data_IF_165885811467
#
_entry.id   IF_165885811467
#
_cell.length_a   1.000
_cell.length_b   1.000
_cell.length_c   1.000
_cell.angle_alpha   90.00
_cell.angle_beta   90.00
_cell.angle_gamma   90.00
#
_symmetry.space_group_name_H-M   'P 1'
#
loop_
_entity.id
_entity.type
_entity.pdbx_description
1 polymer ?
#
# COMPACT_ATOMS: atom_id res chain seq x y z
N UNK A 1 -8.12 16.51 29.30
CA UNK A 1 -6.95 16.50 27.57
C UNK A 1 -6.05 15.22 28.11
N UNK A 2 -5.36 15.08 29.09
CA UNK A 2 -4.33 14.64 29.33
C UNK A 2 -4.54 12.67 29.15
N UNK A 3 -5.87 12.66 29.76
CA UNK A 3 -6.18 10.91 29.68
C UNK A 3 -6.33 10.55 28.55
N UNK A 4 -6.82 11.36 27.60
CA UNK A 4 -7.32 10.60 26.02
C UNK A 4 -5.54 10.81 25.56
N UNK A 5 -4.63 11.46 25.92
CA UNK A 5 -3.60 11.10 25.22
C UNK A 5 -2.74 10.13 26.04
N UNK A 6 -2.83 10.15 26.62
CA UNK A 6 -2.35 8.45 27.73
C UNK A 6 -2.62 7.33 27.03
N UNK A 7 -4.12 7.31 26.85
CA UNK A 7 -4.58 6.26 26.31
C UNK A 7 -4.34 6.03 24.87
N UNK A 8 -4.23 6.75 24.04
CA UNK A 8 -3.72 6.85 22.77
C UNK A 8 -2.13 6.67 22.50
N UNK A 9 -1.49 7.02 23.86
CA UNK A 9 0.11 6.57 23.48
C UNK A 9 0.31 5.10 24.13
N UNK A 10 -0.68 4.66 25.76
CA UNK A 10 -0.67 3.25 25.79
C UNK A 10 -0.95 2.33 24.56
N UNK A 11 -1.97 2.55 23.68
CA UNK A 11 -2.88 2.03 22.51
C UNK A 11 -1.84 1.88 21.27
N UNK A 12 -1.37 2.66 21.62
CA UNK A 12 -0.04 2.63 20.24
C UNK A 12 0.81 1.77 20.61
N UNK A 13 1.89 1.96 21.76
CA UNK A 13 2.91 0.96 22.48
C UNK A 13 2.70 -0.24 22.97
N UNK A 14 1.22 -0.52 23.06
CA UNK A 14 0.42 -2.52 23.19
C UNK A 14 0.75 -2.45 21.78
N UNK A 15 0.56 -1.91 20.48
CA UNK A 15 0.29 -2.22 19.10
C UNK A 15 1.81 -2.58 18.90
N UNK A 16 2.85 -1.83 19.11
CA UNK A 16 4.07 -2.44 18.59
C UNK A 16 4.51 -3.53 18.56
N UNK A 17 4.16 -4.65 19.94
CA UNK A 17 5.01 -6.05 19.63
C UNK A 17 3.93 -6.55 18.88
N UNK A 18 2.55 -6.49 18.68
CA UNK A 18 1.58 -7.51 17.99
C UNK A 18 2.06 -6.81 16.77
N UNK A 19 2.65 -5.61 16.15
CA UNK A 19 3.09 -5.47 14.41
C UNK A 19 4.33 -5.91 14.30
N UNK A 20 5.21 -6.08 15.00
CA UNK A 20 6.93 -6.44 15.22
C UNK A 20 6.31 -8.15 15.15
N UNK A 21 5.41 -9.26 15.95
CA UNK A 21 5.16 -10.22 15.48
C UNK A 21 4.74 -10.60 14.50
N UNK A 22 3.66 -9.84 14.06
CA UNK A 22 3.08 -9.78 12.72
C UNK A 22 4.03 -9.58 11.68
N UNK A 23 4.64 -8.56 11.14
CA UNK A 23 5.90 -8.54 10.36
C UNK A 23 7.30 -9.85 10.67
N UNK A 24 7.18 -10.49 11.97
CA UNK A 24 8.07 -11.08 12.24
C UNK A 24 8.12 -12.65 11.39
N UNK A 25 6.44 -12.90 11.65
CA UNK A 25 5.95 -14.01 11.26
C UNK A 25 5.83 -14.27 10.09
N UNK A 26 5.21 -13.14 9.18
CA UNK A 26 5.02 -13.35 7.93
C UNK A 26 6.64 -13.24 7.13
N UNK A 27 7.40 -12.45 7.54
CA UNK A 27 8.75 -12.38 7.00
C UNK A 27 9.42 -13.78 7.08
N UNK A 28 9.39 -14.84 8.27
CA UNK A 28 9.76 -15.80 8.50
C UNK A 28 8.45 -17.20 7.40
N UNK A 29 7.56 -17.02 7.53
CA UNK A 29 6.30 -17.82 6.40
C UNK A 29 6.92 -17.42 5.08
N UNK A 30 7.42 -16.34 4.68
CA UNK A 30 7.92 -15.89 2.90
C UNK A 30 9.43 -16.83 3.01
N UNK A 31 10.09 -16.12 3.95
CA UNK A 31 10.93 -17.35 3.87
C UNK A 31 10.96 -19.02 3.85
N UNK A 32 10.00 -19.54 4.46
CA UNK A 32 10.23 -20.70 4.29
C UNK A 32 9.32 -21.50 3.16
N UNK A 33 8.39 -20.37 2.99
CA UNK A 33 7.58 -20.68 1.31
C UNK A 33 8.98 -20.49 0.37
N UNK A 34 9.51 -19.45 0.12
CA UNK A 34 10.67 -19.40 -0.80
C UNK A 34 11.90 -20.55 -0.65
N UNK A 35 12.10 -21.15 0.10
CA UNK A 35 12.75 -22.16 0.62
C UNK A 35 12.43 -23.32 0.11
N UNK A 36 11.29 -23.69 0.81
CA UNK A 36 10.27 -25.05 -0.03
C UNK A 36 9.93 -25.01 -1.03
N UNK A 37 10.26 -23.77 -2.01
CA UNK A 37 8.99 -23.28 -2.90
C UNK A 37 9.62 -24.83 -4.30
N UNK A 38 11.29 -25.34 -4.41
CA UNK A 38 11.25 -26.28 -5.00
C UNK A 38 10.67 -27.45 -4.73
N UNK A 39 10.67 -28.02 -3.26
CA UNK A 39 9.97 -29.23 -2.94
C UNK A 39 7.66 -29.39 -3.40
N UNK A 40 7.71 -27.96 -3.00
CA UNK A 40 6.22 -27.77 -2.80
C UNK A 40 5.79 -27.49 -4.58
N UNK A 41 7.07 -27.08 -5.43
CA UNK A 41 7.01 -27.62 -6.94
C UNK A 41 6.67 -28.70 -7.71
N UNK A 42 7.82 -29.57 -7.37
CA UNK A 42 8.24 -30.82 -6.97
C UNK A 42 6.77 -31.71 -7.01
N UNK A 43 6.15 -31.66 -5.56
CA UNK A 43 5.22 -32.13 -5.60
C UNK A 43 3.76 -31.89 -5.82
N UNK A 44 3.56 -30.63 -6.40
CA UNK A 44 2.32 -30.44 -7.26
C UNK A 44 2.32 -30.73 -8.64
N UNK A 45 3.65 -30.71 -9.31
CA UNK A 45 4.16 -31.26 -10.13
C UNK A 45 3.76 -32.95 -10.54
N UNK A 46 3.76 -33.40 -9.34
CA UNK A 46 3.15 -35.14 -9.79
C UNK A 46 1.77 -35.23 -9.60
N UNK A 47 0.90 -34.45 -8.59
CA UNK A 47 -0.43 -34.32 -8.40
C UNK A 47 -1.01 -34.03 -9.57
N UNK A 48 -0.68 -32.86 -10.35
CA UNK A 48 -1.45 -32.15 -10.81
C UNK A 48 -0.88 -32.63 -12.54
N UNK A 49 -2.82 -32.95 -13.15
CA UNK A 49 -2.40 -32.95 -14.75
C UNK A 49 -1.91 -32.31 -15.66
N UNK A 50 -0.90 -32.55 -16.54
CA UNK A 50 -0.53 -31.89 -17.43
C UNK A 50 -1.18 -30.64 -18.02
N UNK A 51 -2.27 -30.76 -18.55
CA UNK A 51 -2.95 -29.34 -18.78
C UNK A 51 -3.10 -28.49 -17.40
N UNK A 52 -3.53 -28.84 -16.20
CA UNK A 52 -3.43 -27.85 -15.29
C UNK A 52 -2.47 -27.18 -14.61
N UNK A 53 -0.91 -27.89 -15.15
CA UNK A 53 0.41 -27.37 -15.34
C UNK A 53 0.14 -26.36 -16.27
N UNK A 54 -0.39 -26.27 -17.40
CA UNK A 54 -0.16 -25.15 -18.10
C UNK A 54 -1.04 -24.09 -17.98
N UNK A 55 -2.30 -24.30 -17.20
CA UNK A 55 -2.77 -23.37 -17.14
C UNK A 55 -2.93 -22.56 -15.60
N UNK A 56 -1.54 -23.43 -14.89
CA UNK A 56 -1.34 -22.57 -13.44
C UNK A 56 0.15 -21.74 -13.88
N UNK A 57 0.67 -22.27 -15.06
CA UNK A 57 2.49 -21.21 -15.77
C UNK A 57 1.29 -20.02 -16.09
N UNK A 58 0.36 -20.21 -16.73
CA UNK A 58 -0.24 -18.83 -17.55
C UNK A 58 -1.07 -18.17 -16.09
N UNK A 59 -1.54 -18.33 -15.35
CA UNK A 59 -2.15 -17.55 -14.00
C UNK A 59 -1.06 -17.40 -13.28
N UNK A 60 0.36 -18.07 -13.25
CA UNK A 60 1.52 -17.20 -12.45
C UNK A 60 1.91 -16.33 -13.64
N UNK A 61 2.23 -16.25 -14.54
CA UNK A 61 2.87 -15.30 -15.88
C UNK A 61 1.68 -13.66 -15.53
N UNK A 62 0.65 -14.00 -15.86
CA UNK A 62 -0.67 -13.02 -15.45
C UNK A 62 -0.63 -12.49 -14.21
N UNK A 63 -0.32 -13.64 -13.05
CA UNK A 63 -0.19 -12.75 -11.71
C UNK A 63 1.17 -11.44 -11.70
N UNK A 64 2.52 -12.04 -12.23
CA UNK A 64 3.55 -11.52 -12.32
C UNK A 64 3.32 -10.37 -13.17
N UNK A 65 2.91 -10.20 -13.65
CA UNK A 65 2.49 -8.93 -15.58
C UNK A 65 1.90 -7.83 -14.48
N UNK A 66 0.48 -8.60 -13.71
CA UNK A 66 -0.33 -7.74 -12.88
C UNK A 66 0.51 -6.95 -11.89
N UNK A 67 1.38 -8.29 -11.17
CA UNK A 67 2.13 -7.21 -9.63
C UNK A 67 3.04 -5.93 -10.42
N UNK A 68 3.54 -6.49 -11.50
CA UNK A 68 4.70 -5.79 -12.15
C UNK A 68 3.95 -4.13 -12.75
N UNK A 69 2.88 -4.27 -13.19
CA UNK A 69 2.00 -3.35 -13.41
C UNK A 69 1.30 -2.74 -12.32
N UNK A 70 1.10 -2.98 -10.90
CA UNK A 70 0.90 -2.40 -9.84
C UNK A 70 2.13 -1.46 -9.07
N UNK A 71 3.41 -2.21 -9.45
CA UNK A 71 4.73 -1.87 -8.61
C UNK A 71 4.84 -0.53 -9.77
N UNK A 72 4.58 -0.69 -10.98
CA UNK A 72 5.03 0.55 -11.89
C UNK A 72 4.63 1.65 -11.52
N UNK A 73 3.09 1.26 -11.11
CA UNK A 73 2.05 2.51 -10.73
C UNK A 73 2.60 3.06 -9.32
N UNK A 74 2.71 2.34 -8.54
CA UNK A 74 3.44 2.36 -7.36
C UNK A 74 4.56 3.64 -7.37
N UNK A 75 5.77 3.09 -7.97
CA UNK A 75 6.85 3.70 -8.38
C UNK A 75 6.56 5.76 -9.14
N UNK A 76 5.58 5.15 -9.86
CA UNK A 76 4.99 6.63 -10.57
C UNK A 76 4.40 7.53 -9.42
N UNK A 77 3.43 7.18 -8.18
CA UNK A 77 3.16 7.77 -7.79
C UNK A 77 4.02 8.11 -6.48
N UNK A 78 4.66 7.39 -6.16
CA UNK A 78 6.29 7.77 -4.91
C UNK A 78 6.78 8.67 -5.88
N UNK A 79 7.05 8.65 -7.08
CA UNK A 79 8.05 10.12 -8.11
C UNK A 79 7.39 11.28 -7.76
N UNK A 80 6.15 10.96 -8.02
CA UNK A 80 5.60 12.29 -8.30
C UNK A 80 5.23 12.94 -6.38
N UNK A 81 4.92 12.51 -5.66
CA UNK A 81 5.23 12.58 -4.41
C UNK A 81 6.38 13.24 -3.88
N UNK A 82 7.38 12.54 -3.80
CA UNK A 82 8.58 13.20 -3.79
C UNK A 82 8.75 14.37 -4.65
N UNK A 83 8.77 14.55 -5.83
CA UNK A 83 9.13 15.74 -6.44
C UNK A 83 8.41 17.15 -5.93
N UNK A 84 7.08 16.70 -5.63
CA UNK A 84 5.65 17.64 -5.09
C UNK A 84 6.48 18.33 -3.38
N UNK A 85 6.95 16.96 -2.65
CA UNK A 85 7.37 17.46 -1.35
C UNK A 85 8.92 17.99 -1.30
N UNK A 86 9.86 17.94 -2.37
CA UNK A 86 10.96 18.81 -2.37
C UNK A 86 11.28 19.76 -3.55
N UNK A 87 9.95 20.30 -4.31
CA UNK A 87 9.04 21.36 -4.66
C UNK A 87 8.91 22.15 -2.88
N UNK A 88 8.15 21.87 -2.70
CA UNK A 88 7.30 22.06 -1.39
C UNK A 88 8.04 22.56 -0.39
N UNK A 89 9.11 21.73 0.35
CA UNK A 89 10.33 21.91 1.23
C UNK A 89 11.32 23.30 0.31
N UNK A 90 11.38 22.92 -0.88
CA UNK A 90 12.64 23.82 -1.39
C UNK A 90 12.18 25.18 -1.16
N UNK A 91 10.73 25.07 -1.64
CA UNK A 91 10.08 26.80 -1.39
C UNK A 91 9.92 27.03 -0.14
N UNK A 92 9.84 26.95 0.62
CA UNK A 92 9.53 26.76 2.50
C UNK A 92 11.36 26.96 3.10
N UNK A 93 12.41 27.05 1.86
CA UNK A 93 13.71 27.12 2.41
C UNK A 93 14.27 26.18 3.48
N UNK A 94 13.41 25.03 3.79
CA UNK A 94 13.62 24.10 4.31
C UNK A 94 15.04 23.47 4.35
N UNK A 95 16.45 23.09 5.45
CA UNK A 95 17.41 22.34 5.44
C UNK A 95 17.40 21.09 5.25
N UNK A 96 17.79 20.53 4.69
CA UNK A 96 17.86 18.99 4.04
C UNK A 96 16.69 18.70 3.34
N UNK A 97 16.50 19.31 2.63
CA UNK A 97 15.15 19.52 1.72
C UNK A 97 14.89 17.97 1.19
N UNK A 98 15.98 18.09 0.21
CA UNK A 98 16.03 16.12 -0.43
C UNK A 98 15.52 15.24 0.42
N UNK A 99 16.48 14.74 2.14
CA UNK A 99 16.68 14.30 2.35
C UNK A 99 15.45 13.76 3.14
N UNK A 100 14.72 15.07 3.68
CA UNK A 100 13.25 14.94 4.35
C UNK A 100 12.35 14.51 2.97
N UNK A 101 12.44 15.08 1.87
CA UNK A 101 11.49 14.46 1.11
C UNK A 101 11.56 13.16 0.35
N UNK A 102 12.99 12.57 0.43
CA UNK A 102 12.88 10.82 0.10
C UNK A 102 12.44 10.23 1.23
N UNK A 103 12.87 10.68 2.36
CA UNK A 103 12.46 10.29 3.65
C UNK A 103 10.67 10.12 3.70
N UNK A 104 10.14 11.44 3.44
CA UNK A 104 8.55 11.22 3.75
C UNK A 104 7.94 10.65 2.61
N UNK A 105 8.47 10.59 1.46
CA UNK A 105 7.90 9.70 0.23
C UNK A 105 8.10 8.14 0.65
N UNK A 106 9.05 7.63 0.90
CA UNK A 106 9.13 6.03 1.25
C UNK A 106 7.97 5.64 2.39
N UNK A 107 7.67 6.44 3.53
CA UNK A 107 6.84 6.50 4.54
C UNK A 107 5.54 6.33 4.01
N UNK A 108 5.38 7.21 2.54
CA UNK A 108 4.28 7.36 1.58
C UNK A 108 4.17 6.10 1.35
N UNK A 109 4.98 5.45 0.66
CA UNK A 109 4.98 4.44 -0.13
C UNK A 109 4.10 3.20 0.54
N UNK A 110 4.25 3.62 2.11
CA UNK A 110 3.85 2.02 3.18
C UNK A 110 2.38 2.23 3.05
N UNK A 111 1.21 1.34 2.18
CA UNK A 111 -0.24 1.86 2.27
C UNK A 111 -0.93 2.59 3.85
N UNK A 112 -0.30 2.39 4.73
CA UNK A 112 -1.08 3.00 5.95
C UNK A 112 -0.64 4.18 6.38
N UNK A 113 0.76 4.29 6.24
CA UNK A 113 0.82 5.62 6.93
C UNK A 113 0.38 6.73 5.82
N UNK A 114 0.96 6.94 4.36
CA UNK A 114 0.92 7.92 3.85
C UNK A 114 1.46 9.38 4.25
N UNK A 115 1.41 10.55 3.11
CA UNK A 115 2.27 11.92 3.98
C UNK A 115 1.91 12.90 4.85
N UNK A 116 0.31 12.35 5.12
CA UNK A 116 -0.23 13.55 6.16
C UNK A 116 0.30 12.84 7.71
N UNK A 117 0.92 11.21 7.45
CA UNK A 117 1.30 11.13 9.14
C UNK A 117 2.54 11.65 9.35
N UNK A 118 3.27 12.31 8.53
CA UNK A 118 4.68 13.24 9.07
C UNK A 118 4.28 14.58 8.94
N UNK A 119 3.35 15.05 7.64
CA UNK A 119 3.08 16.58 7.25
C UNK A 119 2.26 17.21 8.12
N UNK A 120 1.22 16.43 8.99
CA UNK A 120 0.21 16.87 9.87
C UNK A 120 1.01 17.53 11.25
N UNK A 121 1.38 16.57 11.91
CA UNK A 121 1.70 16.68 12.95
C UNK A 121 2.84 17.84 13.24
N UNK A 122 3.74 17.54 12.35
CA UNK A 122 4.78 18.55 11.76
C UNK A 122 4.78 19.90 11.91
N UNK A 123 3.12 20.44 10.78
CA UNK A 123 2.64 21.24 10.66
C UNK A 123 1.89 21.63 12.15
N UNK A 124 1.03 20.94 12.71
CA UNK A 124 0.75 21.41 14.08
C UNK A 124 1.89 21.86 14.48
N UNK A 125 2.67 21.12 15.33
CA UNK A 125 3.90 21.40 15.79
C UNK A 125 4.89 22.83 15.77
N UNK A 126 5.03 23.21 14.48
CA UNK A 126 5.11 24.14 13.77
C UNK A 126 4.51 25.64 14.60
N UNK A 127 2.85 25.30 14.65
CA UNK A 127 1.83 26.34 14.57
C UNK A 127 1.89 26.55 15.87
N UNK A 128 2.10 25.27 16.97
CA UNK A 128 2.10 25.35 18.34
C UNK A 128 3.24 26.14 18.83
N UNK A 129 4.45 26.49 18.03
CA UNK A 129 5.85 26.73 18.30
C UNK A 129 5.57 28.44 18.13
N UNK A 130 4.40 28.57 17.34
CA UNK A 130 4.40 30.02 17.18
C UNK A 130 5.24 30.42 15.68
N UNK A 131 5.93 29.57 14.78
CA UNK A 131 6.12 29.59 13.57
C UNK A 131 4.82 29.18 12.27
N UNK A 132 3.78 30.42 11.87
CA UNK A 132 2.89 30.22 11.38
C UNK A 132 2.73 29.96 10.07
N UNK A 133 3.91 30.72 9.54
CA UNK A 133 3.82 30.55 7.78
C UNK A 133 4.14 29.15 7.51
N UNK A 134 5.40 28.60 8.82
CA UNK A 134 5.73 27.39 8.64
C UNK A 134 4.99 26.23 8.58
N UNK A 135 4.19 26.24 9.60
CA UNK A 135 3.04 25.53 10.14
C UNK A 135 1.74 24.89 8.96
N UNK A 136 1.42 26.43 8.60
CA UNK A 136 0.16 26.69 6.78
C UNK A 136 0.95 25.85 5.84
N UNK A 137 2.48 26.19 5.98
CA UNK A 137 2.67 26.00 4.98
C UNK A 137 3.27 23.88 4.09
N UNK A 138 3.16 23.95 5.43
CA UNK A 138 3.37 22.22 5.33
C UNK A 138 1.74 21.91 5.27
N UNK A 139 1.07 22.60 6.23
CA UNK A 139 -0.43 21.90 5.57
C UNK A 139 -0.95 22.07 4.40
N UNK A 140 -0.59 23.18 4.02
CA UNK A 140 -0.51 23.54 2.31
C UNK A 140 -0.58 22.25 1.97
N UNK A 141 1.09 22.28 1.36
CA UNK A 141 1.87 21.05 0.78
C UNK A 141 1.08 19.51 0.98
N UNK A 142 0.93 19.48 1.98
CA UNK A 142 -0.29 18.34 2.84
C UNK A 142 -1.58 18.41 1.27
N UNK A 143 -2.64 19.04 1.87
CA UNK A 143 -3.58 19.41 0.87
C UNK A 143 -2.87 19.42 -0.67
N UNK A 144 -2.16 19.86 -1.13
CA UNK A 144 -1.82 19.86 -2.82
C UNK A 144 -1.48 18.42 -2.69
N UNK A 145 -0.61 17.47 -2.39
CA UNK A 145 0.05 16.28 -2.64
C UNK A 145 -1.66 15.19 -2.32
N UNK A 146 -2.50 15.44 -1.22
CA UNK A 146 -3.73 14.87 -1.49
C UNK A 146 -4.47 15.03 -2.47
N UNK A 147 -4.74 16.32 -2.70
CA UNK A 147 -5.39 16.68 -4.13
C UNK A 147 -4.93 15.78 -5.42
N UNK A 148 -3.39 16.05 -5.54
CA UNK A 148 -3.04 15.05 -6.95
C UNK A 148 -3.21 13.77 -7.04
N UNK A 149 -2.48 13.53 -5.38
CA UNK A 149 -2.90 11.94 -5.17
C UNK A 149 -4.33 11.32 -5.56
N UNK A 150 -5.54 12.20 -5.20
CA UNK A 150 -7.00 11.52 -5.12
C UNK A 150 -7.14 10.94 -6.73
N UNK A 151 -7.07 12.42 -7.51
CA UNK A 151 -6.78 12.66 -8.92
C UNK A 151 -6.19 11.61 -9.67
N UNK A 152 -4.49 11.39 -9.36
CA UNK A 152 -3.92 10.78 -9.86
C UNK A 152 -3.96 8.88 -9.79
N UNK A 153 -3.84 8.53 -8.56
CA UNK A 153 -4.16 7.27 -7.88
C UNK A 153 -5.60 6.21 -8.71
N UNK A 154 -6.46 6.58 -8.80
CA UNK A 154 -7.39 6.22 -9.60
C UNK A 154 -7.01 6.33 -11.43
N UNK A 155 -6.74 7.22 -11.53
CA UNK A 155 -6.56 7.18 -13.09
C UNK A 155 -5.39 6.42 -13.75
N UNK A 156 -4.19 5.65 -12.30
CA UNK A 156 -3.02 5.60 -12.63
C UNK A 156 -3.54 4.00 -12.66
N UNK A 157 -4.35 3.71 -11.66
CA UNK A 157 -4.72 1.85 -11.22
C UNK A 157 -5.94 1.63 -12.14
N UNK A 158 -6.62 2.34 -12.75
CA UNK A 158 -7.53 1.85 -14.19
C UNK A 158 -7.07 1.88 -14.94
N UNK A 159 -5.78 2.59 -15.47
CA UNK A 159 -5.00 1.78 -16.85
C UNK A 159 -4.80 0.99 -16.48
N UNK A 160 -4.28 0.31 -14.97
CA UNK A 160 -3.73 -1.29 -15.39
C UNK A 160 -4.19 -2.40 -14.78
N UNK A 161 -5.54 -1.92 -14.34
CA UNK A 161 -6.65 -3.21 -13.69
C UNK A 161 -8.14 -2.88 -13.93
N UNK A 162 -8.38 -3.98 -14.70
CA UNK A 162 -9.66 -4.14 -15.66
C UNK A 162 -10.53 -4.42 -14.50
N UNK A 163 -10.63 -3.68 -13.01
CA UNK A 163 -11.73 -3.63 -12.19
C UNK A 163 -12.84 -2.84 -11.81
N UNK A 164 -13.98 -3.13 -12.18
CA UNK A 164 -15.21 -2.16 -11.85
C UNK A 164 -14.69 -1.14 -10.77
N UNK A 165 -14.49 -0.11 -10.72
CA UNK A 165 -14.45 0.59 -9.49
C UNK A 165 -15.59 0.62 -7.57
N UNK A 166 -16.73 0.10 -8.52
CA UNK A 166 -17.26 -0.77 -7.46
C UNK A 166 -17.05 -2.17 -6.72
N UNK A 167 -16.62 -3.63 -7.91
CA UNK A 167 -16.01 -4.00 -6.95
C UNK A 167 -14.71 -3.76 -5.96
N UNK A 168 -14.31 -2.84 -6.74
CA UNK A 168 -13.09 -2.86 -5.53
C UNK A 168 -13.62 -2.12 -4.27
N UNK A 169 -14.21 -1.47 -4.34
CA UNK A 169 -14.80 -0.38 -3.14
C UNK A 169 -15.66 -1.09 -1.81
N UNK A 170 -16.37 -2.31 -2.75
CA UNK A 170 -17.53 -3.47 -2.01
C UNK A 170 -16.16 -4.25 -1.47
N UNK A 171 -15.16 -4.79 -2.32
CA UNK A 171 -13.65 -5.24 -1.59
C UNK A 171 -13.19 -4.55 -0.59
N UNK A 172 -12.52 -3.65 -0.70
CA UNK A 172 -12.05 -2.59 0.52
C UNK A 172 -12.94 -2.63 1.91
N UNK A 173 -14.41 -2.25 1.36
CA UNK A 173 -15.47 -2.36 2.24
C UNK A 173 -15.26 -3.89 3.48
N UNK A 174 -15.62 -4.80 2.99
CA UNK A 174 -15.96 -6.39 3.33
C UNK A 174 -14.52 -6.66 3.71
N UNK A 175 -13.08 -6.22 3.22
CA UNK A 175 -12.01 -6.49 3.57
C UNK A 175 -11.39 -5.55 5.11
N UNK A 176 -11.84 -4.16 5.31
CA UNK A 176 -12.21 -3.72 6.48
C UNK A 176 -12.97 -3.99 7.56
N UNK A 177 -13.81 -4.56 7.10
CA UNK A 177 -14.93 -5.48 7.96
C UNK A 177 -14.50 -6.76 8.43
N UNK A 178 -13.69 -7.36 8.02
CA UNK A 178 -13.43 -8.52 8.00
C UNK A 178 -11.92 -8.99 9.04
N UNK A 179 -11.14 -7.60 8.10
CA UNK A 179 -9.37 -8.34 8.76
C UNK A 179 -8.97 -6.54 9.56
N UNK A 180 -9.67 -5.71 9.27
CA UNK A 180 -9.31 -4.20 9.74
C UNK A 180 -8.55 -3.92 8.27
N UNK A 181 -7.47 -3.00 8.46
CA UNK A 181 -6.88 -1.95 7.54
C UNK A 181 -6.29 -2.66 6.68
N UNK A 182 -5.08 -4.20 7.44
CA UNK A 182 -4.66 -4.97 6.20
C UNK A 182 -6.11 -5.79 5.54
N UNK A 183 -7.08 -5.97 6.16
CA UNK A 183 -8.45 -6.69 5.01
C UNK A 183 -8.58 -5.84 3.84
N UNK A 184 -8.40 -4.81 4.25
CA UNK A 184 -8.72 -2.96 3.19
C UNK A 184 -7.90 -3.59 1.88
N UNK A 185 -6.38 -3.53 2.06
CA UNK A 185 -5.54 -3.98 1.10
C UNK A 185 -5.37 -5.23 0.39
N UNK A 186 -5.57 -6.17 1.14
CA UNK A 186 -5.29 -7.78 1.05
C UNK A 186 -7.03 -8.20 0.02
N UNK A 187 -7.84 -7.47 0.40
CA UNK A 187 -9.51 -8.30 -0.15
C UNK A 187 -9.24 -7.69 -1.28
N UNK A 188 -8.60 -5.95 -1.90
CA UNK A 188 -9.03 -6.34 -3.44
C UNK A 188 -7.88 -6.82 -3.64
N UNK A 189 -6.90 -6.77 -3.46
CA UNK A 189 -5.82 -8.11 -4.42
C UNK A 189 -6.49 -9.43 -4.24
N UNK A 190 -6.96 -9.67 -3.43
CA UNK A 190 -7.36 -11.45 -3.34
C UNK A 190 -8.84 -11.15 -4.89
N UNK A 191 -9.87 -9.84 -4.74
CA UNK A 191 -10.79 -9.93 -5.52
C UNK A 191 -10.07 -10.19 -7.24
N UNK A 192 -8.81 -9.25 -7.23
CA UNK A 192 -8.08 -9.36 -8.66
C UNK A 192 -7.42 -10.76 -9.47
N UNK A 193 -7.24 -11.46 -7.82
CA UNK A 193 -6.97 -12.65 -8.06
C UNK A 193 -7.36 -13.95 -8.37
N UNK A 194 -9.38 -13.46 -7.87
CA UNK A 194 -10.30 -14.77 -8.31
C UNK A 194 -11.01 -14.22 -9.81
N UNK A 195 -10.62 -12.57 -10.31
CA UNK A 195 -10.71 -12.24 -11.69
C UNK A 195 -9.82 -12.82 -12.54
N UNK A 196 -8.89 -13.04 -12.23
CA UNK A 196 -7.67 -13.73 -13.18
C UNK A 196 -7.83 -14.94 -13.22
N UNK A 197 -8.25 -15.82 -12.35
CA UNK A 197 -8.40 -17.09 -11.99
C UNK A 197 -9.92 -17.15 -13.28
N UNK A 198 -10.74 -16.80 -13.09
CA UNK A 198 -12.10 -16.78 -13.42
C UNK A 198 -11.70 -16.43 -15.08
N UNK A 199 -11.08 -15.67 -15.32
CA UNK A 199 -10.88 -15.16 -16.83
C UNK A 199 -9.78 -15.88 -17.41
N UNK A 200 -9.31 -16.84 -16.18
CA UNK A 200 -7.81 -17.95 -16.92
C UNK A 200 -8.66 -19.41 -17.21
N UNK A 201 -9.56 -19.14 -16.92
CA UNK A 201 -11.04 -20.48 -16.98
C UNK A 201 -11.03 -21.74 -16.08
N UNK A 202 -10.19 -20.86 -14.87
CA UNK A 202 -9.79 -21.98 -14.05
C UNK A 202 -10.85 -22.09 -12.80
N UNK A 203 -11.36 -21.11 -12.63
CA UNK A 203 -12.81 -21.05 -12.05
C UNK A 203 -13.79 -20.34 -12.79
N UNK A 204 -14.40 -21.23 -13.04
CA UNK A 204 -16.17 -20.66 -13.91
C UNK A 204 -17.13 -20.33 -13.88
N UNK A 205 -16.86 -19.07 -12.64
CA UNK A 205 -17.93 -18.48 -11.15
C UNK A 205 -19.24 -17.98 -12.36
N UNK A 206 -19.32 -17.41 -12.86
CA UNK A 206 -20.87 -16.97 -13.94
C UNK A 206 -20.50 -17.50 -15.39
N UNK A 207 -21.16 -17.26 -15.99
CA UNK A 207 -21.27 -17.33 -17.85
C UNK A 207 -21.38 -15.97 -18.02
#
# INVERSE_FOLDING_TARGET
>A
MGQRCLRAVTAAAAALPQAVLFCATTLLAVLFTAGSYPRIRAFLRRQLPEDRLRQARGVKADLLATLGKWCKAQCILLGVTFFELLAGLLLMRQGYALLLAALIAVIDALPVFGTGTVLVPWGALCLLTGNVPKGLGLLALYGVISLVRSVLEPKIMAAQVDLSPLAALAAMYVGFCAFGVAGMVLCPMALLFVKQLHDSGWLRLWK
#
